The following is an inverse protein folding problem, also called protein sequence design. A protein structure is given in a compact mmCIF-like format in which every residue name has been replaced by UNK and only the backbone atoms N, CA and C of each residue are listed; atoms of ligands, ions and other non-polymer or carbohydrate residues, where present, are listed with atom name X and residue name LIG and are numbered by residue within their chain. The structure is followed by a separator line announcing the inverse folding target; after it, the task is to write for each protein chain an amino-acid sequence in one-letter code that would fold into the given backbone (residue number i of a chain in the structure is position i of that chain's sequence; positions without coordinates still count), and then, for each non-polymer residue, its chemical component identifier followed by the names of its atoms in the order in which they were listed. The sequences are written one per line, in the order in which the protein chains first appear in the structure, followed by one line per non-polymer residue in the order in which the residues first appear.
data_IF_284111261549
#
_entry.id   IF_284111261549
#
_cell.length_a   1.000
_cell.length_b   1.000
_cell.length_c   1.000
_cell.angle_alpha   90.00
_cell.angle_beta   90.00
_cell.angle_gamma   90.00
#
_symmetry.space_group_name_H-M   'P 1'
#
loop_
_entity.id
_entity.type
_entity.pdbx_description
1 polymer ?
#
# COMPACT_ATOMS: atom_id res chain seq x y z
N UNK A 1 28.20 -8.82 5.00
CA UNK A 1 27.31 -8.95 4.00
C UNK A 1 26.21 -8.19 3.90
N UNK A 2 25.88 -7.28 3.61
CA UNK A 2 24.78 -6.27 4.41
C UNK A 2 23.40 -6.69 4.69
N UNK A 3 23.12 -7.32 5.97
CA UNK A 3 22.04 -7.88 6.10
C UNK A 3 21.15 -6.71 7.56
N UNK A 4 19.80 -6.02 6.98
CA UNK A 4 18.79 -5.65 7.44
C UNK A 4 19.47 -4.44 8.67
N UNK A 5 19.18 -3.02 7.69
CA UNK A 5 18.52 -1.70 8.52
C UNK A 5 18.07 -0.99 7.63
N UNK A 6 16.99 -1.34 7.13
CA UNK A 6 15.81 0.20 6.13
C UNK A 6 14.81 0.00 7.14
N UNK A 7 14.64 0.36 7.90
CA UNK A 7 13.37 0.39 8.78
C UNK A 7 12.96 1.72 8.35
N UNK A 8 12.04 1.83 7.27
CA UNK A 8 11.12 2.32 6.13
C UNK A 8 9.76 2.51 7.35
N UNK A 9 10.00 3.99 8.11
CA UNK A 9 8.83 3.86 8.92
C UNK A 9 7.51 4.48 8.22
N UNK A 10 6.82 2.90 7.89
CA UNK A 10 5.01 3.01 7.24
C UNK A 10 4.68 3.55 9.41
N UNK A 11 5.29 4.73 10.00
CA UNK A 11 4.26 5.34 11.17
C UNK A 11 3.54 6.08 10.53
N UNK A 12 2.26 6.39 9.99
CA UNK A 12 1.12 7.10 10.32
C UNK A 12 1.34 7.53 11.90
N UNK A 13 2.22 8.55 11.34
CA UNK A 13 2.15 9.84 12.81
C UNK A 13 1.79 10.93 12.32
N UNK A 14 0.83 11.09 12.95
CA UNK A 14 0.56 12.68 12.57
C UNK A 14 1.78 13.58 12.88
N UNK A 15 1.97 14.99 12.35
CA UNK A 15 1.25 15.16 10.84
C UNK A 15 1.73 14.06 9.88
N UNK A 16 1.27 14.27 9.29
CA UNK A 16 1.36 13.46 8.09
C UNK A 16 1.48 14.40 7.30
N UNK A 17 2.70 14.23 6.68
CA UNK A 17 3.62 15.21 5.91
C UNK A 17 2.72 15.81 4.71
N UNK A 18 1.90 16.79 5.04
CA UNK A 18 1.33 17.97 4.37
C UNK A 18 1.77 19.14 4.25
N UNK A 19 1.38 19.93 3.47
CA UNK A 19 2.39 21.25 3.34
C UNK A 19 2.70 22.18 4.37
N UNK A 20 4.01 22.74 4.69
CA UNK A 20 4.50 23.02 5.57
C UNK A 20 5.75 21.82 6.71
N UNK A 21 5.74 20.94 6.81
CA UNK A 21 6.46 20.23 6.99
C UNK A 21 8.18 20.29 6.88
N UNK A 22 8.70 20.89 7.26
CA UNK A 22 10.43 21.22 6.63
C UNK A 22 10.44 19.68 7.63
N UNK A 23 11.09 18.78 6.30
CA UNK A 23 11.74 17.16 6.65
C UNK A 23 12.88 17.90 7.74
N UNK A 24 12.76 17.58 8.98
CA UNK A 24 14.11 17.31 9.80
C UNK A 24 15.10 16.77 8.88
N UNK A 25 16.68 17.23 8.47
CA UNK A 25 17.99 15.92 8.36
C UNK A 25 17.73 15.20 9.27
N UNK A 26 17.84 14.19 8.58
CA UNK A 26 18.11 13.06 9.63
C UNK A 26 19.42 13.36 10.30
N UNK A 27 18.99 12.82 11.99
CA UNK A 27 19.44 13.29 13.45
C UNK A 27 20.58 12.41 12.76
N UNK A 28 22.07 13.17 12.59
CA UNK A 28 23.78 12.50 11.71
C UNK A 28 24.29 11.74 13.11
N UNK A 29 23.26 11.47 13.96
CA UNK A 29 24.11 10.52 15.13
C UNK A 29 23.38 9.09 14.96
N UNK A 30 22.47 8.68 13.99
CA UNK A 30 21.44 7.66 14.42
C UNK A 30 22.50 6.91 13.58
N UNK A 31 22.35 5.09 13.74
CA UNK A 31 23.12 4.67 13.30
C UNK A 31 22.36 4.32 11.75
N UNK A 32 21.67 4.28 11.18
CA UNK A 32 20.63 3.86 10.32
C UNK A 32 19.93 4.92 9.70
N UNK A 33 19.96 5.18 8.66
CA UNK A 33 19.99 6.56 7.33
C UNK A 33 18.10 6.17 7.62
N UNK A 34 17.81 7.35 7.93
CA UNK A 34 15.94 7.38 7.75
C UNK A 34 15.37 8.32 6.52
N UNK A 35 14.45 7.17 6.16
CA UNK A 35 13.95 7.61 4.54
C UNK A 35 12.28 7.66 4.56
N UNK A 36 11.84 9.15 4.25
CA UNK A 36 10.20 9.44 4.25
C UNK A 36 9.62 9.27 3.02
N UNK A 37 8.22 8.67 3.38
CA UNK A 37 7.82 8.27 2.41
C UNK A 37 6.58 9.48 2.22
N UNK A 38 5.95 9.85 1.26
CA UNK A 38 4.62 10.81 1.09
C UNK A 38 3.43 10.58 0.74
N UNK A 39 2.51 11.32 1.59
CA UNK A 39 1.15 10.43 0.98
C UNK A 39 0.42 11.19 -0.34
N UNK A 40 0.06 9.99 -0.87
CA UNK A 40 -0.31 10.31 -1.67
C UNK A 40 -1.88 11.51 -2.34
N UNK A 41 -2.81 11.03 -1.22
CA UNK A 41 -4.05 12.03 -0.83
C UNK A 41 -3.74 12.81 0.71
N UNK A 42 -4.73 13.76 0.72
CA UNK A 42 -4.73 14.67 1.97
C UNK A 42 -4.76 14.12 3.19
N UNK A 43 -4.31 14.36 3.58
CA UNK A 43 -4.12 13.25 4.86
C UNK A 43 -4.29 11.41 5.20
N UNK A 44 -3.99 11.25 3.73
CA UNK A 44 -4.10 9.81 3.65
C UNK A 44 -5.38 8.96 3.96
N UNK A 45 -6.78 10.00 3.47
CA UNK A 45 -8.02 9.57 3.20
C UNK A 45 -8.25 9.33 2.09
N UNK A 46 -7.89 9.31 0.89
CA UNK A 46 -8.14 8.18 -0.29
C UNK A 46 -8.92 9.62 -1.36
N UNK A 47 -9.44 10.29 -1.11
CA UNK A 47 -10.48 11.51 -1.25
C UNK A 47 -9.99 12.43 -2.19
N UNK A 48 -8.81 12.71 -2.10
CA UNK A 48 -8.16 14.52 -2.45
C UNK A 48 -6.50 13.83 -3.17
N UNK A 49 -6.06 14.50 -4.05
CA UNK A 49 -4.49 14.21 -4.12
C UNK A 49 -3.78 15.14 -3.86
N UNK A 50 -2.54 15.46 -3.10
CA UNK A 50 -1.95 15.87 -2.46
C UNK A 50 -0.91 16.82 -3.73
N UNK A 51 -0.25 17.54 -3.16
CA UNK A 51 1.06 19.01 -3.95
C UNK A 51 2.48 17.54 -4.35
N UNK A 52 2.14 16.82 -5.11
CA UNK A 52 2.65 14.99 -4.86
C UNK A 52 4.29 15.94 -5.74
N UNK A 53 4.23 17.40 -6.85
CA UNK A 53 5.68 17.20 -7.73
C UNK A 53 6.50 17.98 -5.59
N UNK A 54 5.90 18.91 -5.05
CA UNK A 54 6.54 19.38 -3.82
C UNK A 54 7.14 18.46 -2.87
N UNK A 55 6.08 17.19 -2.92
CA UNK A 55 6.86 16.26 -1.79
C UNK A 55 7.85 15.50 -2.95
N UNK A 56 7.96 15.20 -3.89
CA UNK A 56 9.01 14.64 -4.62
C UNK A 56 10.18 15.81 -4.66
N UNK A 57 10.21 17.08 -4.73
CA UNK A 57 11.15 18.12 -4.61
C UNK A 57 11.74 17.83 -3.21
N UNK A 58 11.01 17.80 -1.75
CA UNK A 58 11.25 17.91 -0.38
C UNK A 58 12.48 16.33 -0.49
N UNK A 59 12.44 15.24 -1.09
CA UNK A 59 13.33 14.19 -1.22
C UNK A 59 12.34 13.08 -0.78
N UNK A 60 10.82 12.79 -0.84
CA UNK A 60 10.56 11.50 -0.45
C UNK A 60 11.21 10.78 -1.52
N UNK A 61 11.12 8.83 -0.76
CA UNK A 61 11.59 7.97 -1.61
C UNK A 61 10.54 7.22 -2.12
N UNK A 62 9.18 7.93 -2.64
CA UNK A 62 8.06 7.16 -2.61
C UNK A 62 6.73 7.51 -2.03
N UNK A 63 5.37 7.20 -2.43
CA UNK A 63 4.40 7.56 -2.20
C UNK A 63 3.53 6.41 -1.40
N UNK A 64 2.66 6.70 -0.56
CA UNK A 64 1.73 5.59 0.10
C UNK A 64 0.80 6.23 0.64
N UNK A 65 -0.50 5.45 0.90
CA UNK A 65 -1.40 6.08 1.81
C UNK A 65 -1.46 5.02 3.07
N UNK A 66 -2.02 5.18 3.53
CA UNK A 66 -2.74 3.93 4.99
C UNK A 66 -4.02 3.90 4.33
N UNK A 67 -4.80 4.26 3.48
CA UNK A 67 -5.74 3.60 3.29
C UNK A 67 -5.93 3.12 1.82
N UNK A 68 -7.11 1.84 1.39
CA UNK A 68 -7.33 1.78 0.32
C UNK A 68 -7.58 3.01 -0.26
N UNK A 69 -7.36 3.22 -2.18
CA UNK A 69 -7.55 3.95 -2.83
C UNK A 69 -9.07 3.43 -3.26
N UNK A 70 -10.28 3.87 -3.18
CA UNK A 70 -11.62 3.36 -3.50
C UNK A 70 -11.64 3.78 -4.93
N UNK A 71 -11.61 5.19 -4.96
CA UNK A 71 -12.05 6.01 -6.10
C UNK A 71 -11.03 5.47 -7.48
N UNK A 72 -11.23 4.84 -8.23
CA UNK A 72 -10.13 4.63 -9.33
C UNK A 72 -10.07 5.57 -10.28
N UNK A 73 -11.24 6.56 -10.86
CA UNK A 73 -10.70 7.64 -11.40
C UNK A 73 -9.70 8.83 -10.86
N UNK A 74 -9.70 8.60 -9.48
CA UNK A 74 -8.44 9.38 -8.81
C UNK A 74 -7.32 8.68 -9.10
N UNK A 75 -6.99 7.15 -8.78
CA UNK A 75 -5.95 6.20 -8.79
C UNK A 75 -5.48 6.34 -10.25
N UNK A 76 -6.10 6.39 -11.45
CA UNK A 76 -5.46 7.09 -12.65
C UNK A 76 -5.11 8.07 -12.79
N UNK A 77 -5.55 8.75 -12.19
CA UNK A 77 -4.93 10.73 -12.11
C UNK A 77 -3.48 10.59 -11.19
N UNK A 78 -3.63 9.74 -9.82
CA UNK A 78 -2.51 9.52 -9.86
C UNK A 78 -1.41 8.54 -10.23
N UNK A 79 -1.62 8.10 -10.97
CA UNK A 79 -0.62 6.78 -11.50
C UNK A 79 -0.11 7.66 -12.47
N UNK A 80 -0.86 8.42 -13.72
CA UNK A 80 -0.68 8.69 -14.64
C UNK A 80 0.38 10.26 -14.26
N UNK A 81 -0.21 11.26 -12.96
CA UNK A 81 0.88 12.15 -12.71
C UNK A 81 2.20 11.71 -12.05
N UNK A 82 2.38 10.91 -11.88
CA UNK A 82 3.40 10.00 -10.54
C UNK A 82 4.41 9.25 -12.12
N UNK A 83 3.86 9.06 -13.00
CA UNK A 83 4.66 8.16 -13.95
C UNK A 83 5.52 9.12 -14.34
N UNK A 84 5.65 10.79 -15.29
CA UNK A 84 7.34 11.20 -15.43
C UNK A 84 7.97 11.49 -14.02
N UNK A 85 7.69 11.18 -12.64
CA UNK A 85 8.50 11.71 -11.18
C UNK A 85 9.24 10.91 -11.46
N UNK A 86 8.68 9.02 -11.98
CA UNK A 86 9.59 8.24 -11.83
C UNK A 86 9.69 7.85 -10.33
N UNK A 87 8.93 8.21 -9.04
CA UNK A 87 9.40 7.59 -8.03
C UNK A 87 8.19 6.34 -7.55
N UNK A 88 8.60 5.32 -6.65
CA UNK A 88 8.13 4.15 -6.81
C UNK A 88 6.52 4.54 -5.64
N UNK A 89 5.36 4.00 -6.13
CA UNK A 89 4.13 3.81 -5.26
C UNK A 89 3.83 2.56 -4.56
N UNK A 90 3.75 3.30 -3.58
CA UNK A 90 2.83 1.44 -3.10
C UNK A 90 1.74 1.56 -2.31
N UNK A 91 0.67 0.95 -3.00
CA UNK A 91 -0.45 0.89 -2.60
C UNK A 91 -0.70 -0.88 -1.71
N UNK A 92 -2.23 -0.28 -0.59
CA UNK A 92 -3.05 -1.59 -0.79
C UNK A 92 -4.39 -2.20 -1.01
N UNK A 93 -4.00 -3.42 -1.38
CA UNK A 93 -5.40 -3.51 -1.92
C UNK A 93 -6.43 -4.17 -1.31
N UNK A 94 -7.39 -3.56 -0.82
CA UNK A 94 -8.76 -3.90 0.14
C UNK A 94 -10.10 -2.74 -0.51
N UNK A 95 -10.79 -3.60 -0.88
CA UNK A 95 -12.42 -2.98 -0.92
C UNK A 95 -13.07 -2.82 0.75
N UNK A 96 -13.03 -1.63 1.07
CA UNK A 96 -13.73 -1.37 2.13
C UNK A 96 -15.28 -1.64 2.93
N UNK A 97 -16.06 -1.74 1.32
CA UNK A 97 -17.10 -2.09 1.36
C UNK A 97 -18.04 -3.57 1.68
N UNK A 98 -16.80 -4.36 0.51
CA UNK A 98 -16.76 -5.60 0.70
C UNK A 98 -16.13 -6.03 2.29
N UNK A 99 -14.92 -5.30 2.58
CA UNK A 99 -14.52 -6.22 4.31
C UNK A 99 -15.63 -5.58 5.44
N UNK A 100 -15.95 -4.43 5.25
CA UNK A 100 -16.99 -4.12 6.23
C UNK A 100 -16.15 -3.53 8.01
N UNK A 101 -16.84 -4.27 8.13
CA UNK A 101 -16.33 -3.73 9.96
C UNK A 101 -15.83 -5.44 10.30
N UNK A 102 -15.13 -6.24 8.84
CA UNK A 102 -14.67 -7.57 9.68
C UNK A 102 -13.03 -6.65 10.68
N UNK A 103 -12.45 -8.05 11.21
CA UNK A 103 -11.58 -7.88 11.98
C UNK A 103 -10.76 -9.27 12.07
N UNK A 104 -11.39 -10.20 11.95
CA UNK A 104 -10.67 -11.89 11.51
C UNK A 104 -11.26 -11.87 9.87
N UNK A 105 -10.11 -13.05 9.19
CA UNK A 105 -10.50 -13.66 7.57
C UNK A 105 -11.87 -14.31 8.06
N UNK A 106 -12.78 -14.07 7.02
CA UNK A 106 -14.02 -15.07 7.26
C UNK A 106 -13.50 -16.11 6.97
N UNK A 107 -14.28 -17.21 7.98
CA UNK A 107 -13.89 -18.52 7.41
C UNK A 107 -14.86 -19.44 8.98
N UNK A 108 -14.40 -20.34 8.89
CA UNK A 108 -15.06 -21.61 10.27
C UNK A 108 -14.70 -21.14 11.70
N UNK A 109 -13.97 -20.17 11.70
CA UNK A 109 -13.43 -19.81 13.04
C UNK A 109 -13.79 -18.19 13.29
N UNK A 110 -13.90 -17.33 12.56
CA UNK A 110 -14.57 -16.09 12.40
C UNK A 110 -16.09 -16.77 13.08
N UNK A 111 -16.96 -17.82 12.69
CA UNK A 111 -18.16 -17.72 12.80
C UNK A 111 -17.87 -18.47 13.91
N UNK A 112 -17.00 -19.53 14.63
CA UNK A 112 -17.14 -19.94 15.93
C UNK A 112 -16.63 -19.08 17.16
N UNK A 113 -15.75 -17.77 17.17
CA UNK A 113 -15.88 -16.72 17.45
C UNK A 113 -17.40 -15.96 17.69
N UNK A 114 -17.95 -16.16 16.90
CA UNK A 114 -19.00 -14.81 16.68
C UNK A 114 -18.34 -13.25 16.50
N UNK A 115 -16.95 -12.81 15.64
CA UNK A 115 -16.28 -12.25 15.29
C UNK A 115 -16.70 -11.91 13.64
N UNK A 116 -16.97 -10.53 13.00
CA UNK A 116 -17.25 -10.37 12.36
C UNK A 116 -15.89 -10.45 10.81
N UNK A 117 -16.14 -11.02 10.06
CA UNK A 117 -15.16 -11.76 9.04
C UNK A 117 -14.97 -10.76 7.91
N UNK A 118 -14.00 -10.52 7.32
CA UNK A 118 -13.24 -10.07 6.22
C UNK A 118 -13.48 -11.04 4.81
N UNK A 119 -13.95 -11.33 3.67
CA UNK A 119 -13.76 -11.67 3.14
C UNK A 119 -12.88 -11.92 2.13
N UNK A 120 -12.32 -12.64 1.65
CA UNK A 120 -10.68 -12.82 0.63
C UNK A 120 -11.52 -12.01 -0.76
N UNK A 121 -12.98 -11.91 -1.03
CA UNK A 121 -12.86 -10.87 -1.94
C UNK A 121 -12.29 -9.53 -1.87
N UNK A 122 -12.56 -9.35 -0.66
CA UNK A 122 -12.37 -7.93 -0.49
C UNK A 122 -11.00 -6.99 -1.09
N UNK A 123 -9.90 -8.09 -0.73
CA UNK A 123 -8.44 -8.18 -1.36
C UNK A 123 -8.57 -8.20 -3.08
N UNK A 124 -8.91 -9.53 -3.43
CA UNK A 124 -8.69 -9.85 -4.63
C UNK A 124 -10.04 -9.17 -5.56
N UNK A 125 -10.96 -8.41 -5.76
CA UNK A 125 -11.35 -7.64 -6.16
C UNK A 125 -10.94 -6.46 -6.61
N UNK A 126 -10.47 -5.89 -5.41
CA UNK A 126 -9.61 -3.99 -5.40
C UNK A 126 -8.54 -4.89 -6.25
N UNK A 127 -7.38 -5.76 -5.62
CA UNK A 127 -6.33 -5.66 -6.62
C UNK A 127 -6.48 -6.42 -8.25
N UNK A 128 -7.85 -6.75 -8.59
CA UNK A 128 -7.49 -7.18 -9.66
C UNK A 128 -7.61 -6.05 -10.95
N UNK A 129 -8.87 -5.35 -10.40
CA UNK A 129 -8.97 -3.47 -11.00
C UNK A 129 -7.78 -2.66 -10.48
N UNK A 130 -6.87 -3.11 -9.20
CA UNK A 130 -5.54 -1.99 -9.49
C UNK A 130 -4.81 -2.74 -11.05
N UNK A 131 -4.50 -3.97 -11.00
CA UNK A 131 -3.93 -4.31 -12.00
C UNK A 131 -4.31 -3.77 -13.24
N UNK A 132 -5.64 -4.20 -13.45
CA UNK A 132 -6.18 -3.43 -14.61
C UNK A 132 -5.80 -1.68 -14.63
N UNK A 133 -5.81 -0.84 -14.26
CA UNK A 133 -5.18 0.11 -14.20
C UNK A 133 -4.00 0.23 -14.42
N UNK A 134 -2.75 -0.38 -13.48
CA UNK A 134 -1.50 -0.65 -14.26
C UNK A 134 -0.98 -1.28 -15.03
N UNK A 135 -2.20 -2.28 -15.90
CA UNK A 135 -2.43 -2.57 -17.33
C UNK A 135 -1.66 -0.67 -18.31
N UNK A 136 -3.34 -0.28 -17.55
CA UNK A 136 -3.17 0.47 -19.08
C UNK A 136 -2.54 1.66 -18.74
N UNK A 137 -1.96 2.02 -17.66
CA UNK A 137 -0.90 3.72 -17.51
C UNK A 137 0.51 2.92 -17.49
N UNK A 138 0.77 1.79 -17.51
CA UNK A 138 2.60 1.56 -17.06
C UNK A 138 3.09 2.31 -15.76
N UNK A 139 2.50 2.72 -14.70
CA UNK A 139 2.88 3.25 -13.51
C UNK A 139 3.17 2.23 -13.20
N UNK A 140 5.31 2.14 -12.15
CA UNK A 140 5.63 1.21 -11.19
C UNK A 140 4.34 1.50 -10.32
N UNK A 141 4.28 -0.05 -9.96
CA UNK A 141 3.44 -0.06 -8.17
C UNK A 141 3.78 -1.68 -7.71
N UNK A 142 4.11 -0.91 -6.20
CA UNK A 142 4.44 -2.04 -5.08
C UNK A 142 2.90 -2.29 -4.45
N UNK A 143 2.63 -3.16 -4.72
CA UNK A 143 1.42 -4.18 -4.04
C UNK A 143 1.93 -4.66 -2.50
N UNK A 144 1.37 -3.79 -1.46
CA UNK A 144 1.67 -4.16 -0.06
C UNK A 144 0.32 -4.76 0.36
N UNK A 145 1.16 -6.00 1.81
CA UNK A 145 0.14 -6.53 2.36
C UNK A 145 -0.80 -7.76 1.95
N UNK A 146 -0.12 -8.35 0.85
CA UNK A 146 -0.88 -9.69 0.41
C UNK A 146 -0.89 -10.77 1.15
N UNK A 147 -2.58 -10.91 1.17
CA UNK A 147 -3.09 -11.88 2.61
C UNK A 147 -3.34 -13.40 1.44
N UNK A 148 -3.79 -12.93 0.48
CA UNK A 148 -4.98 -14.38 -0.03
C UNK A 148 -3.88 -15.46 -1.58
N UNK A 149 -4.43 -16.43 -1.38
CA UNK A 149 -3.31 -17.59 -2.00
C UNK A 149 -4.23 -16.73 -3.64
N UNK A 150 -5.32 -16.23 -3.74
CA UNK A 150 -6.25 -16.35 -4.96
C UNK A 150 -5.30 -14.48 -5.22
N UNK A 151 -5.09 -14.10 -4.46
CA UNK A 151 -3.87 -12.63 -4.35
C UNK A 151 -2.82 -12.88 -5.31
N UNK A 152 -2.15 -13.48 -4.27
CA UNK A 152 -0.67 -14.15 -5.36
C UNK A 152 -0.76 -14.81 -6.40
N UNK A 153 -1.95 -15.35 -7.03
CA UNK A 153 -1.96 -16.07 -8.28
C UNK A 153 -2.12 -14.56 -9.18
N UNK A 154 -3.25 -13.90 -8.63
CA UNK A 154 -3.40 -12.44 -9.91
C UNK A 154 -2.03 -11.58 -9.93
N UNK A 155 -1.04 -11.46 -8.77
CA UNK A 155 0.32 -10.92 -9.24
C UNK A 155 1.23 -11.83 -9.84
N UNK A 156 1.17 -12.78 -9.69
CA UNK A 156 1.96 -14.00 -10.89
C UNK A 156 1.15 -14.25 -12.39
N UNK A 157 0.08 -13.72 -12.57
CA UNK A 157 -0.32 -13.28 -13.73
C UNK A 157 -0.18 -12.39 -14.06
N UNK A 158 -0.35 -10.96 -14.09
CA UNK A 158 -0.07 -9.63 -13.99
C UNK A 158 1.56 -10.04 -14.12
N UNK A 159 2.38 -10.43 -13.50
CA UNK A 159 3.92 -10.79 -13.81
C UNK A 159 4.26 -11.11 -15.11
N UNK A 160 3.43 -12.44 -15.50
CA UNK A 160 3.82 -12.75 -16.66
C UNK A 160 3.33 -12.29 -17.95
N UNK A 161 2.06 -11.23 -17.77
CA UNK A 161 1.93 -10.18 -18.50
C UNK A 161 3.26 -9.26 -18.92
N UNK A 162 4.03 -9.25 -17.74
CA UNK A 162 5.23 -7.99 -17.48
C UNK A 162 4.90 -6.64 -17.14
N UNK A 163 3.82 -6.53 -16.19
CA UNK A 163 3.43 -5.04 -15.81
C UNK A 163 4.51 -4.90 -14.65
N UNK A 164 4.82 -3.55 -14.48
CA UNK A 164 5.82 -3.77 -13.76
C UNK A 164 5.27 -2.90 -11.96
N UNK A 165 5.39 -4.49 -12.14
CA UNK A 165 4.51 -4.65 -10.37
C UNK A 165 5.40 -5.05 -9.62
N UNK A 166 5.52 -5.11 -8.24
CA UNK A 166 6.36 -5.34 -7.08
C UNK A 166 5.18 -6.18 -5.83
N UNK A 167 5.35 -6.77 -5.20
CA UNK A 167 4.41 -7.53 -3.85
C UNK A 167 5.11 -7.58 -2.72
N UNK A 168 4.75 -7.29 -1.61
CA UNK A 168 4.74 -7.55 -0.05
C UNK A 168 4.19 -8.28 0.49
N UNK A 169 4.05 -8.79 1.42
CA UNK A 169 3.83 -10.13 2.42
C UNK A 169 4.62 -9.64 4.26
N UNK A 170 3.52 -9.45 4.85
CA UNK A 170 3.80 -8.99 6.41
C UNK A 170 4.13 -10.70 7.11
N UNK A 171 5.59 -10.40 7.42
CA UNK A 171 5.72 -12.02 8.28
C UNK A 171 5.03 -12.77 8.57
N UNK A 172 3.94 -12.12 9.38
CA UNK A 172 2.95 -12.88 10.63
C UNK A 172 1.97 -13.78 9.69
N UNK A 173 1.57 -12.71 8.16
CA UNK A 173 0.56 -13.77 7.26
C UNK A 173 1.87 -15.22 6.92
N UNK A 174 3.10 -15.38 6.92
CA UNK A 174 3.68 -16.57 6.49
C UNK A 174 3.60 -17.35 7.61
N UNK A 175 3.76 -17.01 9.31
CA UNK A 175 3.47 -17.92 10.04
C UNK A 175 2.32 -18.48 10.64
N UNK A 176 1.59 -17.16 10.34
CA UNK A 176 0.14 -17.65 11.54
C UNK A 176 -0.85 -17.70 10.23
N UNK A 177 -1.79 -18.34 10.77
CA UNK A 177 -3.13 -18.66 10.04
C UNK A 177 -4.59 -18.08 10.64
N UNK A 178 -5.61 -18.40 10.22
CA UNK A 178 -6.62 -18.03 11.14
C UNK A 178 -6.70 -19.23 12.33
N UNK A 179 -6.33 -20.38 12.24
CA UNK A 179 -6.01 -21.95 13.24
C UNK A 179 -5.40 -21.54 14.38
N UNK A 180 -4.23 -20.86 14.04
CA UNK A 180 -3.32 -20.31 14.95
C UNK A 180 -4.11 -19.18 16.67
N UNK A 181 -5.17 -19.47 16.61
CA UNK A 181 -5.45 -18.44 17.44
C UNK A 181 -5.74 -19.08 18.72
#
# INVERSE_FOLDING_TARGET
MSIFCQIRTLRSTTPLLSLGCKLHPPLLSAPASLAYWGALTLEAKGQHMTELAELAAAGVVGFSDGQPIANFALLRRLLEYLQPVGKPIALYACDRALAGNGVVREGANSMRFGLPGTPAIAETAALAALLECIADIGTPVHLMRISTARGAELIRDAKARRLPITASTPWMHLLLNTQSV
#
